data_IF_326973985939
#
_entry.id   IF_326973985939
#
_cell.length_a   1.000
_cell.length_b   1.000
_cell.length_c   1.000
_cell.angle_alpha   90.00
_cell.angle_beta   90.00
_cell.angle_gamma   90.00
#
_symmetry.space_group_name_H-M   'P 1'
#
loop_
_entity.id
_entity.type
_entity.pdbx_description
1 polymer ?
#
# COMPACT_ATOMS: atom_id res chain seq x y z
N UNK A 1 22.45 -49.33 52.46
CA UNK A 1 22.36 -49.22 50.75
C UNK A 1 22.23 -47.34 50.63
N UNK A 2 23.05 -46.75 50.00
CA UNK A 2 23.03 -45.71 49.20
C UNK A 2 22.86 -46.18 47.88
N UNK A 3 22.35 -45.40 46.90
CA UNK A 3 21.67 -43.70 46.70
C UNK A 3 20.04 -44.12 46.07
N UNK A 4 19.50 -42.88 45.89
CA UNK A 4 19.77 -41.62 44.83
C UNK A 4 18.49 -40.86 44.90
N UNK A 5 19.21 -39.95 45.71
CA UNK A 5 18.52 -38.01 45.81
C UNK A 5 18.47 -37.77 44.30
N UNK A 6 17.84 -37.67 43.15
CA UNK A 6 17.16 -37.10 41.80
C UNK A 6 17.56 -35.70 41.88
N UNK A 7 19.11 -35.36 41.38
CA UNK A 7 19.03 -33.75 41.12
C UNK A 7 18.21 -33.26 40.41
N UNK A 8 17.37 -32.35 40.38
CA UNK A 8 16.79 -31.18 39.50
C UNK A 8 16.91 -30.09 40.00
N UNK A 9 18.20 -29.66 40.12
CA UNK A 9 19.00 -28.03 40.21
C UNK A 9 19.16 -28.11 38.57
N UNK A 10 19.10 -26.57 38.09
CA UNK A 10 18.84 -25.92 36.97
C UNK A 10 18.10 -26.77 35.74
N UNK A 11 17.23 -26.20 35.01
CA UNK A 11 17.61 -24.40 34.67
C UNK A 11 16.32 -23.84 34.70
N UNK A 12 16.04 -22.72 36.05
CA UNK A 12 15.36 -21.58 35.51
C UNK A 12 15.90 -20.97 34.35
N UNK A 13 15.65 -20.67 33.34
CA UNK A 13 15.49 -20.33 32.48
C UNK A 13 14.76 -18.74 33.27
N UNK A 14 15.60 -17.79 33.92
CA UNK A 14 15.51 -16.14 34.19
C UNK A 14 15.08 -15.64 32.41
N UNK A 15 14.41 -16.38 31.26
CA UNK A 15 14.04 -15.59 30.26
C UNK A 15 12.99 -13.98 31.00
N UNK A 16 13.12 -13.21 31.39
CA UNK A 16 12.55 -11.81 31.51
C UNK A 16 11.97 -12.45 29.67
N UNK A 17 10.83 -11.64 30.52
CA UNK A 17 10.01 -12.18 28.79
C UNK A 17 10.49 -11.13 27.84
N UNK A 18 11.16 -11.22 26.78
CA UNK A 18 11.83 -10.15 25.68
C UNK A 18 10.43 -9.57 25.52
N UNK A 19 10.44 -7.96 26.10
CA UNK A 19 9.45 -7.37 26.53
C UNK A 19 9.03 -6.98 24.54
N UNK A 20 7.25 -7.73 24.51
CA UNK A 20 7.12 -7.39 23.33
C UNK A 20 7.12 -6.29 22.18
N UNK A 21 7.07 -6.61 21.01
CA UNK A 21 7.88 -5.55 20.05
C UNK A 21 6.39 -4.58 19.63
N UNK A 22 6.70 -3.07 19.88
CA UNK A 22 5.98 -2.40 19.88
C UNK A 22 5.73 -2.34 18.22
N UNK A 23 6.29 -2.40 17.33
CA UNK A 23 6.32 -2.25 16.14
C UNK A 23 5.76 -3.63 15.43
N UNK A 24 6.26 -5.13 15.38
CA UNK A 24 5.62 -5.91 14.72
C UNK A 24 5.10 -7.01 15.69
N UNK A 25 4.32 -7.36 14.96
CA UNK A 25 3.52 -8.76 15.72
C UNK A 25 4.47 -10.16 15.50
N UNK A 26 4.81 -10.81 16.79
CA UNK A 26 6.07 -12.07 16.80
C UNK A 26 5.59 -13.29 16.97
N UNK A 27 5.26 -14.42 15.30
CA UNK A 27 5.24 -15.38 16.53
C UNK A 27 5.89 -15.73 17.28
N UNK A 28 6.02 -17.42 18.29
CA UNK A 28 6.64 -18.02 19.15
C UNK A 28 7.88 -18.40 18.05
N UNK A 29 8.02 -18.60 17.32
CA UNK A 29 9.15 -19.54 16.15
C UNK A 29 9.54 -17.91 15.34
N UNK A 30 8.92 -17.05 15.78
CA UNK A 30 9.78 -15.86 14.77
C UNK A 30 11.35 -15.97 15.38
N UNK A 31 12.85 -15.68 14.34
CA UNK A 31 13.35 -14.90 14.77
C UNK A 31 13.43 -13.64 15.46
N UNK A 32 14.01 -12.81 16.46
CA UNK A 32 14.20 -11.35 16.00
C UNK A 32 14.42 -10.78 15.56
N UNK A 33 13.09 -9.92 14.70
CA UNK A 33 13.69 -8.69 13.76
C UNK A 33 14.70 -7.71 14.32
N UNK A 34 15.73 -8.36 13.05
CA UNK A 34 16.82 -6.87 12.89
C UNK A 34 16.37 -5.77 13.04
N UNK A 35 15.35 -4.85 11.83
CA UNK A 35 14.89 -3.95 11.73
C UNK A 35 14.59 -3.13 12.89
N UNK A 36 13.31 -3.81 13.50
CA UNK A 36 12.70 -3.48 14.78
C UNK A 36 13.93 -3.18 15.87
N UNK A 37 14.82 -4.18 16.06
CA UNK A 37 15.73 -3.75 17.07
C UNK A 37 16.28 -2.36 17.07
N UNK A 38 16.86 -2.31 15.66
CA UNK A 38 17.58 -0.96 14.95
C UNK A 38 16.86 0.18 15.55
N UNK A 39 15.56 0.24 15.14
CA UNK A 39 14.56 1.19 15.26
C UNK A 39 14.71 1.73 16.69
N UNK A 40 14.18 0.74 17.00
CA UNK A 40 14.22 0.50 18.91
C UNK A 40 15.10 1.36 19.78
N UNK A 41 16.61 0.82 19.17
CA UNK A 41 17.48 1.41 19.99
C UNK A 41 17.96 2.79 19.64
N UNK A 42 17.61 3.56 18.16
CA UNK A 42 17.73 4.86 17.97
C UNK A 42 16.74 5.62 18.45
N UNK A 43 15.21 5.24 18.76
CA UNK A 43 14.09 5.46 19.48
C UNK A 43 14.59 5.72 21.52
N UNK A 44 14.90 4.95 22.06
CA UNK A 44 15.71 4.44 22.91
C UNK A 44 16.94 5.80 23.26
N UNK A 45 17.24 5.97 22.43
CA UNK A 45 19.02 6.88 23.06
C UNK A 45 18.04 8.40 22.55
N UNK A 46 17.66 8.55 21.48
CA UNK A 46 16.75 9.58 21.24
C UNK A 46 15.85 9.96 22.79
N UNK A 47 15.18 9.42 23.01
CA UNK A 47 14.45 9.33 24.09
C UNK A 47 15.42 9.51 25.62
N UNK A 48 16.33 9.16 25.96
CA UNK A 48 17.49 9.73 26.98
C UNK A 48 17.85 10.79 26.41
N UNK A 49 18.26 11.08 25.38
CA UNK A 49 19.13 12.81 24.59
C UNK A 49 17.96 13.88 24.66
N UNK A 50 16.68 13.38 24.81
CA UNK A 50 15.37 14.59 25.03
C UNK A 50 15.11 14.67 26.25
N UNK A 51 15.46 13.95 26.83
CA UNK A 51 14.45 14.04 28.52
C UNK A 51 15.04 14.86 29.35
N UNK A 52 13.70 15.40 29.80
CA UNK A 52 13.80 16.92 31.00
C UNK A 52 14.31 17.88 29.94
N UNK A 53 14.27 18.11 28.66
CA UNK A 53 14.59 19.29 27.87
C UNK A 53 13.52 20.33 27.56
N UNK A 54 13.65 21.43 27.34
CA UNK A 54 12.48 21.96 26.01
C UNK A 54 12.59 21.79 24.79
N UNK A 55 10.97 22.48 24.45
CA UNK A 55 11.06 22.48 23.13
C UNK A 55 12.33 22.75 21.94
N UNK A 56 12.66 23.85 22.64
CA UNK A 56 14.02 24.73 22.07
C UNK A 56 15.15 23.61 21.62
N UNK A 57 15.74 23.10 23.25
CA UNK A 57 16.70 22.62 23.28
C UNK A 57 16.43 20.93 22.79
N UNK A 58 15.54 20.54 22.75
CA UNK A 58 15.15 18.89 21.93
C UNK A 58 15.32 19.08 20.35
N UNK A 59 14.57 20.47 19.88
CA UNK A 59 15.13 20.29 18.58
C UNK A 59 15.98 20.49 18.12
N UNK A 60 17.24 21.76 18.65
CA UNK A 60 19.01 21.77 18.44
C UNK A 60 19.80 20.51 18.76
N UNK A 61 19.22 18.77 19.41
CA UNK A 61 19.59 17.69 19.59
C UNK A 61 19.82 17.32 18.55
N UNK A 62 18.48 17.31 17.98
CA UNK A 62 17.30 16.67 17.11
C UNK A 62 18.15 17.22 15.28
N UNK A 63 18.37 18.39 15.38
CA UNK A 63 18.93 18.74 14.28
C UNK A 63 20.26 18.97 13.97
N UNK A 64 21.14 18.74 14.74
CA UNK A 64 22.29 18.45 15.06
C UNK A 64 22.99 17.37 13.97
N UNK A 65 23.41 17.65 13.04
CA UNK A 65 24.49 16.73 11.87
C UNK A 65 25.74 16.49 12.00
N UNK A 66 26.43 15.70 11.75
CA UNK A 66 27.58 14.96 11.61
C UNK A 66 28.30 16.14 11.04
N UNK A 67 29.36 16.60 12.04
CA UNK A 67 30.36 17.93 11.58
C UNK A 67 31.68 17.44 11.97
N UNK A 68 32.87 17.84 11.67
CA UNK A 68 34.11 17.70 11.59
C UNK A 68 34.42 18.52 13.41
N UNK A 69 35.06 17.48 14.10
CA UNK A 69 35.22 17.84 15.48
C UNK A 69 33.87 17.61 16.31
N UNK A 70 32.44 17.42 15.68
CA UNK A 70 31.68 17.30 16.55
C UNK A 70 31.76 15.65 16.58
N UNK A 71 31.13 15.04 17.68
CA UNK A 71 30.90 13.60 18.10
C UNK A 71 29.36 13.46 17.54
N UNK A 72 29.45 12.73 16.41
CA UNK A 72 28.14 11.90 15.96
C UNK A 72 27.55 11.55 16.71
N UNK A 73 25.67 11.71 16.99
CA UNK A 73 25.22 11.59 17.57
C UNK A 73 24.62 9.80 17.59
N UNK A 74 24.30 9.39 19.09
CA UNK A 74 24.66 7.66 19.14
C UNK A 74 22.95 7.55 18.33
N UNK A 75 22.22 8.41 17.86
CA UNK A 75 21.18 7.71 16.75
C UNK A 75 20.81 8.49 15.48
N UNK A 76 20.05 7.95 15.19
CA UNK A 76 19.56 8.65 13.41
C UNK A 76 18.31 9.10 14.18
N UNK A 77 18.00 10.30 13.82
CA UNK A 77 16.96 11.22 14.33
C UNK A 77 15.84 10.92 13.48
N UNK A 78 15.75 10.57 11.78
CA UNK A 78 14.74 10.25 11.06
C UNK A 78 14.42 9.14 11.84
N UNK A 79 15.14 7.96 11.75
CA UNK A 79 14.62 6.65 11.97
C UNK A 79 13.80 6.38 13.68
N UNK A 80 14.53 7.72 14.88
CA UNK A 80 14.23 7.17 16.09
C UNK A 80 12.33 7.93 16.12
N UNK A 81 12.57 9.35 15.40
CA UNK A 81 11.31 9.93 15.11
C UNK A 81 9.90 9.15 14.47
N UNK A 82 10.33 8.31 13.20
CA UNK A 82 9.50 7.60 12.37
C UNK A 82 9.31 6.69 13.15
N UNK A 83 10.33 5.91 14.09
CA UNK A 83 9.67 4.91 15.30
C UNK A 83 8.71 5.22 15.98
N UNK A 84 9.11 6.35 16.90
CA UNK A 84 8.17 7.11 18.13
C UNK A 84 6.75 7.32 17.27
N UNK A 85 6.53 7.87 16.47
CA UNK A 85 5.00 8.38 15.91
C UNK A 85 4.02 7.20 15.17
N UNK A 86 4.86 5.80 14.89
CA UNK A 86 4.60 4.94 14.47
C UNK A 86 3.78 3.88 16.09
N UNK A 87 4.86 4.42 16.93
CA UNK A 87 4.42 3.41 18.24
C UNK A 87 3.61 3.90 19.51
N UNK A 88 4.25 4.91 19.52
CA UNK A 88 3.37 6.39 20.25
C UNK A 88 2.27 7.26 19.86
N UNK A 89 1.44 6.41 19.98
CA UNK A 89 0.00 7.72 19.04
C UNK A 89 -0.77 9.07 20.01
N UNK A 90 -0.07 8.74 21.14
CA UNK A 90 -0.66 9.94 21.99
C UNK A 90 0.36 11.17 21.87
N UNK A 91 1.62 10.76 21.53
CA UNK A 91 2.67 12.14 21.09
C UNK A 91 3.27 12.45 19.69
N UNK A 92 2.19 11.30 18.98
CA UNK A 92 2.76 11.16 17.65
C UNK A 92 2.47 12.66 16.67
N UNK A 93 1.36 13.50 17.36
CA UNK A 93 1.19 14.94 16.56
C UNK A 93 2.63 15.96 17.24
N UNK A 94 3.21 15.67 18.50
CA UNK A 94 4.90 16.35 18.68
C UNK A 94 5.64 15.53 17.99
N UNK A 95 5.73 14.48 17.80
CA UNK A 95 7.09 14.04 17.35
C UNK A 95 6.62 13.84 15.82
N UNK A 96 6.09 14.29 15.25
CA UNK A 96 5.72 14.70 13.62
C UNK A 96 5.91 15.88 13.03
N UNK A 97 5.98 17.16 14.49
CA UNK A 97 6.71 18.35 14.48
C UNK A 97 8.44 18.72 14.55
N UNK A 98 8.66 17.37 15.31
CA UNK A 98 10.24 17.58 15.41
C UNK A 98 10.62 16.81 14.19
N UNK A 99 9.84 15.29 13.67
CA UNK A 99 10.33 14.71 12.36
C UNK A 99 10.26 16.14 11.19
N UNK A 100 9.06 16.65 11.11
CA UNK A 100 9.16 17.84 9.78
C UNK A 100 10.41 18.40 10.13
N UNK A 101 10.47 19.50 11.14
CA UNK A 101 12.04 19.91 11.17
C UNK A 101 13.00 19.02 10.92
N UNK A 102 13.38 18.11 10.95
CA UNK A 102 14.64 17.42 10.90
C UNK A 102 14.44 16.87 8.99
N UNK A 103 13.44 16.33 9.12
CA UNK A 103 13.27 16.41 7.70
C UNK A 103 13.35 17.41 6.47
N UNK A 104 13.04 18.60 6.83
CA UNK A 104 13.49 19.76 6.00
C UNK A 104 14.98 19.54 5.75
N UNK A 105 15.94 19.42 6.51
CA UNK A 105 17.06 19.51 6.62
C UNK A 105 17.45 18.49 4.85
N UNK A 106 17.48 17.57 4.69
CA UNK A 106 17.51 16.62 3.37
C UNK A 106 16.42 16.85 2.57
N UNK A 107 15.25 17.33 2.45
CA UNK A 107 14.30 17.63 1.69
C UNK A 107 13.62 16.19 1.73
N UNK A 108 13.24 15.23 3.08
CA UNK A 108 12.43 14.20 2.80
C UNK A 108 12.83 12.85 2.86
N UNK A 109 14.72 12.91 2.24
CA UNK A 109 15.16 11.82 1.41
C UNK A 109 15.04 10.84 2.04
N UNK A 110 15.37 10.81 3.28
CA UNK A 110 15.67 9.47 4.59
C UNK A 110 14.35 9.67 5.05
N UNK A 111 13.43 10.22 5.41
CA UNK A 111 12.02 10.23 5.95
C UNK A 111 11.38 8.86 5.09
N UNK A 112 11.39 9.50 3.39
CA UNK A 112 10.83 8.68 2.41
C UNK A 112 11.51 7.52 2.32
N UNK A 113 12.62 7.30 2.76
CA UNK A 113 13.61 6.53 2.31
C UNK A 113 13.65 5.09 2.91
N UNK A 114 13.32 5.48 4.79
CA UNK A 114 12.91 4.76 5.81
C UNK A 114 11.56 4.08 5.79
N UNK A 115 10.55 5.36 5.36
CA UNK A 115 9.43 4.50 5.45
C UNK A 115 9.27 3.68 4.37
N UNK A 116 9.30 3.83 3.13
CA UNK A 116 9.16 2.88 1.79
C UNK A 116 10.20 1.55 2.47
N UNK A 117 11.42 1.83 3.00
CA UNK A 117 12.35 -0.02 3.30
C UNK A 117 11.15 -0.63 4.44
N UNK A 118 10.44 0.54 5.31
CA UNK A 118 9.67 -0.74 6.10
C UNK A 118 8.44 -1.16 5.62
N UNK A 119 8.08 -0.12 4.52
CA UNK A 119 6.49 -0.61 4.00
C UNK A 119 6.92 -2.12 3.35
N UNK A 120 7.88 -2.12 2.79
CA UNK A 120 8.24 -3.05 1.44
C UNK A 120 8.69 -4.33 2.71
N UNK A 121 9.49 -4.33 3.36
CA UNK A 121 10.01 -4.96 3.69
C UNK A 121 8.66 -6.11 4.92
N UNK A 122 7.99 -5.03 5.96
CA UNK A 122 7.66 -5.53 6.77
C UNK A 122 5.88 -5.08 7.66
N UNK A 123 5.13 -4.34 6.14
CA UNK A 123 4.46 -3.98 6.81
C UNK A 123 3.07 -5.06 6.78
N UNK A 124 3.05 -6.06 6.00
CA UNK A 124 2.51 -7.72 6.60
C UNK A 124 3.00 -8.16 8.03
N UNK A 125 3.93 -8.37 8.49
CA UNK A 125 4.28 -7.95 9.88
C UNK A 125 3.88 -6.78 10.98
N UNK A 126 3.46 -5.66 10.53
CA UNK A 126 3.32 -4.71 11.48
C UNK A 126 2.03 -4.94 12.21
N UNK A 127 1.91 -4.31 13.69
CA UNK A 127 1.12 -4.21 14.53
C UNK A 127 -0.62 -3.78 13.93
N UNK A 128 -1.39 -4.14 14.48
CA UNK A 128 -2.58 -3.19 13.57
C UNK A 128 -2.83 -1.42 13.86
N UNK A 129 -2.31 -1.72 15.23
CA UNK A 129 -2.37 0.00 15.52
C UNK A 129 -1.10 1.17 14.83
N UNK A 130 -0.16 0.08 14.78
CA UNK A 130 0.92 0.54 13.96
C UNK A 130 1.00 0.98 12.17
N UNK A 131 -0.16 -0.19 11.85
CA UNK A 131 -0.41 0.24 10.37
C UNK A 131 -1.40 1.43 10.20
N UNK A 132 -2.49 1.36 11.53
CA UNK A 132 -3.25 2.52 11.78
C UNK A 132 -2.43 3.89 11.48
N UNK A 133 -1.50 3.67 12.60
CA UNK A 133 -0.61 5.22 12.71
C UNK A 133 0.39 5.59 11.03
N UNK A 134 0.87 4.47 10.44
CA UNK A 134 1.96 4.70 9.30
C UNK A 134 0.61 5.43 8.52
N UNK A 135 -0.75 4.54 7.95
CA UNK A 135 -1.78 5.31 7.31
C UNK A 135 -1.91 7.07 7.68
N UNK A 136 -2.22 7.22 9.37
CA UNK A 136 -2.19 8.50 9.68
C UNK A 136 -0.90 9.49 9.30
N UNK A 137 -0.19 9.03 9.92
CA UNK A 137 1.61 9.43 9.19
C UNK A 137 2.13 9.76 7.61
N UNK A 138 1.36 8.97 6.85
CA UNK A 138 1.36 9.17 5.71
C UNK A 138 0.79 10.15 5.03
N UNK A 139 -0.92 10.28 5.61
CA UNK A 139 -2.10 11.66 5.34
C UNK A 139 -1.66 12.84 5.82
N UNK A 140 -0.88 12.63 6.74
CA UNK A 140 0.18 14.38 7.10
C UNK A 140 1.50 14.78 6.60
N UNK A 141 1.96 13.74 6.00
CA UNK A 141 3.00 14.19 4.90
C UNK A 141 2.80 14.53 3.72
N UNK A 142 1.36 14.11 3.40
CA UNK A 142 0.64 14.66 1.70
C UNK A 142 0.16 16.20 2.29
N UNK A 143 -0.78 16.05 3.28
CA UNK A 143 -1.10 17.36 3.78
C UNK A 143 0.04 18.21 3.96
N UNK A 144 1.37 18.33 4.34
CA UNK A 144 2.54 19.01 4.38
C UNK A 144 2.93 19.06 2.94
N UNK A 145 2.36 18.78 2.16
CA UNK A 145 2.93 18.22 0.52
C UNK A 145 4.11 17.94 0.81
N UNK A 146 4.96 17.04 1.39
CA UNK A 146 6.51 16.75 1.64
C UNK A 146 6.51 15.87 0.11
N UNK A 147 7.75 16.28 -0.52
CA UNK A 147 8.27 15.43 -1.54
C UNK A 147 8.51 14.21 -1.48
N UNK A 148 8.71 13.24 -2.48
CA UNK A 148 8.53 12.15 -2.30
C UNK A 148 7.21 11.28 -1.79
N UNK A 149 6.62 11.43 -1.30
CA UNK A 149 5.64 10.86 -0.02
C UNK A 149 4.67 10.22 -1.12
N UNK A 150 4.28 10.37 -2.90
CA UNK A 150 3.92 9.65 -3.70
C UNK A 150 4.45 8.22 -4.07
N UNK A 151 5.89 7.81 -3.82
CA UNK A 151 6.68 6.70 -3.78
C UNK A 151 5.93 5.84 -2.44
N UNK A 152 5.52 6.57 -1.23
CA UNK A 152 5.57 5.44 -0.51
C UNK A 152 4.27 5.15 -0.74
N UNK A 153 2.89 6.06 -1.25
CA UNK A 153 1.70 5.56 -1.27
C UNK A 153 1.79 4.58 -2.90
N UNK A 154 3.13 4.50 -3.59
CA UNK A 154 3.11 3.51 -4.20
C UNK A 154 3.63 2.10 -3.43
N UNK A 155 4.68 2.37 -2.43
CA UNK A 155 4.96 1.35 -1.72
C UNK A 155 3.74 1.04 -1.09
N UNK A 156 2.68 1.25 -0.52
CA UNK A 156 1.16 0.95 0.12
C UNK A 156 0.20 0.24 -0.94
N UNK A 157 0.02 0.78 -2.12
CA UNK A 157 -0.84 0.08 -2.81
C UNK A 157 -0.19 -1.27 -3.65
N UNK A 158 0.58 -1.90 -3.50
CA UNK A 158 1.64 -2.93 -3.94
C UNK A 158 0.86 -3.90 -3.21
N UNK A 159 0.54 -3.72 -1.97
CA UNK A 159 -0.04 -5.23 -1.03
C UNK A 159 -1.62 -4.77 -1.68
N UNK A 160 -2.41 -4.32 -2.34
CA UNK A 160 -3.62 -4.17 -3.09
C UNK A 160 -3.89 -4.98 -4.51
N UNK A 161 -3.45 -6.58 -4.17
CA UNK A 161 -3.36 -7.24 -4.98
C UNK A 161 -4.76 -7.28 -5.77
N UNK A 162 -5.07 -7.70 -6.85
CA UNK A 162 -6.74 -7.68 -7.62
C UNK A 162 -6.72 -9.16 -6.81
N UNK A 163 -7.95 -9.63 -6.64
CA UNK A 163 -7.96 -11.04 -6.26
C UNK A 163 -8.39 -11.62 -5.01
N UNK A 164 -7.80 -10.54 -4.20
CA UNK A 164 -8.13 -10.97 -2.45
C UNK A 164 -8.49 -9.61 -1.25
N UNK A 165 -9.89 -9.59 -1.96
CA UNK A 165 -10.83 -8.93 -1.34
C UNK A 165 -10.97 -9.27 0.56
N UNK A 166 -10.14 -10.05 1.07
CA UNK A 166 -9.77 -10.07 2.28
C UNK A 166 -9.81 -8.67 3.82
N UNK A 167 -10.35 -8.88 4.92
CA UNK A 167 -10.59 -7.45 5.94
C UNK A 167 -9.41 -6.43 5.37
N UNK A 168 -8.23 -7.18 5.57
CA UNK A 168 -7.16 -6.18 5.62
C UNK A 168 -6.89 -5.84 4.34
N UNK A 169 -6.91 -5.60 3.08
CA UNK A 169 -7.29 -5.06 1.68
C UNK A 169 -8.16 -4.44 1.57
N UNK A 170 -9.27 -4.64 1.82
CA UNK A 170 -10.31 -3.87 1.74
C UNK A 170 -10.40 -2.92 2.25
N UNK A 171 -9.58 -2.77 3.76
CA UNK A 171 -9.37 -1.94 5.33
C UNK A 171 -8.41 -0.56 4.14
N UNK A 172 -7.24 -1.53 4.11
CA UNK A 172 -5.90 -0.51 3.45
C UNK A 172 -6.33 0.13 1.98
N UNK A 173 -7.28 -0.55 0.82
CA UNK A 173 -8.07 0.34 -0.09
C UNK A 173 -8.79 1.56 0.37
N UNK A 174 -9.67 1.32 1.05
CA UNK A 174 -10.61 1.89 2.18
C UNK A 174 -9.68 3.43 2.59
N UNK A 175 -8.51 2.98 3.21
CA UNK A 175 -7.88 4.02 3.98
C UNK A 175 -7.17 4.94 3.15
N UNK A 176 -6.58 4.25 1.72
CA UNK A 176 -5.95 4.89 0.76
C UNK A 176 -6.44 6.02 0.10
N UNK A 177 -7.75 5.12 -0.58
CA UNK A 177 -8.80 5.98 -1.30
C UNK A 177 -9.08 7.43 -0.01
N UNK A 178 -9.00 7.42 1.08
CA UNK A 178 -9.80 8.34 1.29
C UNK A 178 -8.72 9.69 1.68
N UNK A 179 -7.27 9.23 1.70
CA UNK A 179 -6.28 9.90 1.79
C UNK A 179 -6.27 11.00 0.69
N UNK A 180 -6.31 9.96 -1.10
CA UNK A 180 -6.45 10.48 -2.42
C UNK A 180 -7.33 11.65 -2.47
N UNK A 181 -8.49 10.78 -2.15
CA UNK A 181 -9.63 11.61 -2.41
C UNK A 181 -9.75 13.37 -0.85
N UNK A 182 -9.79 13.12 -0.15
CA UNK A 182 -9.28 14.26 1.03
C UNK A 182 -7.95 15.12 0.43
N UNK A 183 -7.13 14.89 -0.05
CA UNK A 183 -6.24 15.54 -1.06
C UNK A 183 -6.14 15.77 -2.55
N UNK A 184 -7.10 15.80 -3.03
CA UNK A 184 -7.64 15.49 -4.69
C UNK A 184 -6.35 16.16 -5.22
N UNK A 185 -6.38 17.46 -5.16
CA UNK A 185 -5.62 18.39 -5.60
C UNK A 185 -4.36 18.09 -6.17
N UNK A 186 -3.84 17.73 -4.46
CA UNK A 186 -2.20 17.15 -4.31
C UNK A 186 -2.00 16.57 -5.29
N UNK A 187 -2.91 15.03 -5.54
CA UNK A 187 -2.97 14.40 -6.42
C UNK A 187 -2.95 14.75 -7.56
N UNK A 188 -3.95 15.36 -8.04
CA UNK A 188 -3.75 15.97 -9.61
C UNK A 188 -2.75 16.27 -10.04
N UNK A 189 -1.59 17.52 -8.78
CA UNK A 189 -0.45 17.71 -9.21
C UNK A 189 0.57 16.66 -9.78
N UNK A 190 0.43 15.22 -9.04
CA UNK A 190 1.53 14.07 -9.44
C UNK A 190 1.11 13.03 -10.03
N UNK A 191 1.66 13.81 -12.01
CA UNK A 191 1.71 13.32 -12.75
C UNK A 191 2.27 11.70 -12.73
N UNK A 192 3.44 11.42 -11.43
CA UNK A 192 4.07 9.99 -11.94
C UNK A 192 3.17 9.61 -10.94
N UNK A 193 2.32 9.63 -9.74
CA UNK A 193 0.87 8.77 -9.23
C UNK A 193 0.06 8.61 -9.93
N UNK A 194 -0.58 9.40 -10.52
CA UNK A 194 -1.80 8.89 -11.59
C UNK A 194 -2.01 7.91 -11.98
N UNK A 195 -1.12 7.06 -12.85
CA UNK A 195 -1.05 5.71 -13.79
C UNK A 195 -1.48 4.43 -12.97
N UNK A 196 -0.31 4.38 -11.63
CA UNK A 196 -0.74 4.04 -10.68
C UNK A 196 -1.71 3.62 -9.76
N UNK A 197 -2.34 4.60 -9.42
CA UNK A 197 -3.66 5.15 -8.84
C UNK A 197 -4.78 4.64 -9.65
N UNK A 198 -4.74 4.95 -11.04
CA UNK A 198 -5.59 4.86 -11.95
C UNK A 198 -5.57 3.44 -11.89
N UNK A 199 -4.29 2.72 -12.38
CA UNK A 199 -4.51 0.98 -12.64
C UNK A 199 -4.62 0.47 -11.51
N UNK A 200 -4.43 1.02 -10.44
CA UNK A 200 -4.81 -0.26 -8.53
C UNK A 200 -6.46 -0.12 -8.64
N UNK A 201 -7.02 1.11 -8.65
CA UNK A 201 -8.32 1.16 -8.19
C UNK A 201 -9.41 0.82 -9.36
N UNK A 202 -8.51 0.57 -10.70
CA UNK A 202 -9.39 0.18 -11.40
C UNK A 202 -9.74 -1.24 -11.41
N UNK A 203 -8.24 -1.99 -11.27
CA UNK A 203 -8.31 -3.07 -10.94
C UNK A 203 -8.83 -4.18 -9.63
N UNK A 204 -8.84 -3.33 -8.49
CA UNK A 204 -9.42 -4.03 -7.58
C UNK A 204 -10.63 -3.82 -7.18
N UNK A 205 -11.09 -2.89 -7.98
CA UNK A 205 -12.99 -2.55 -7.90
C UNK A 205 -13.62 -3.82 -8.42
N UNK A 206 -12.89 -4.78 -9.47
CA UNK A 206 -13.43 -5.90 -9.37
C UNK A 206 -13.76 -6.89 -8.80
N UNK A 207 -12.77 -6.80 -7.26
CA UNK A 207 -13.08 -7.68 -6.22
C UNK A 207 -14.00 -7.19 -5.26
N UNK A 208 -14.47 -6.15 -5.21
CA UNK A 208 -15.14 -5.27 -4.54
C UNK A 208 -16.98 -5.36 -4.81
N UNK A 209 -17.30 -6.22 -5.95
CA UNK A 209 -18.89 -6.01 -6.24
C UNK A 209 -20.03 -6.04 -5.27
N UNK A 210 -19.85 -6.99 -3.99
CA UNK A 210 -20.47 -7.63 -2.90
C UNK A 210 -20.82 -6.28 -2.08
N UNK A 211 -22.58 -6.54 -1.87
CA UNK A 211 -23.13 -5.61 -1.37
C UNK A 211 -22.65 -4.90 0.01
N UNK A 212 -21.61 -5.58 0.45
CA UNK A 212 -20.90 -4.81 1.88
C UNK A 212 -19.41 -3.78 1.27
N UNK A 213 -19.32 -4.06 0.41
CA UNK A 213 -18.31 -3.18 -0.36
C UNK A 213 -18.82 -2.01 -1.07
N UNK A 214 -20.31 -1.96 -1.13
CA UNK A 214 -20.64 -1.02 -2.44
C UNK A 214 -20.33 0.53 -1.81
N UNK A 215 -19.62 1.10 -0.74
CA UNK A 215 -19.57 2.35 -0.22
C UNK A 215 -17.70 2.62 -1.17
N UNK A 216 -17.03 1.23 -0.72
CA UNK A 216 -15.79 1.32 -1.04
C UNK A 216 -15.98 1.41 -2.64
N UNK A 217 -16.35 0.98 -3.22
CA UNK A 217 -16.70 0.64 -4.40
C UNK A 217 -17.11 1.97 -5.73
N UNK A 218 -18.28 2.59 -4.61
CA UNK A 218 -18.37 3.79 -5.33
C UNK A 218 -17.72 5.02 -5.12
N UNK A 219 -16.38 4.94 -4.23
CA UNK A 219 -15.40 5.88 -4.19
C UNK A 219 -14.19 5.49 -4.81
N UNK A 220 -14.00 4.24 -5.56
CA UNK A 220 -12.99 3.65 -5.92
C UNK A 220 -13.41 4.37 -8.17
N UNK A 221 -14.45 4.13 -8.29
CA UNK A 221 -15.33 4.37 -9.64
C UNK A 221 -15.14 5.76 -9.80
N UNK A 222 -15.58 6.88 -8.55
CA UNK A 222 -15.66 7.84 -7.97
C UNK A 222 -13.87 8.79 -8.56
N UNK A 223 -12.95 8.08 -7.79
CA UNK A 223 -11.96 8.38 -8.38
C UNK A 223 -11.62 8.21 -9.38
N UNK A 224 -11.67 6.81 -10.23
CA UNK A 224 -10.93 6.45 -11.73
C UNK A 224 -11.59 7.76 -12.58
N UNK A 225 -12.69 7.72 -12.51
CA UNK A 225 -14.14 9.24 -13.15
C UNK A 225 -13.08 10.24 -13.17
N UNK A 226 -12.72 10.93 -12.17
CA UNK A 226 -12.18 12.26 -11.77
C UNK A 226 -10.66 11.85 -12.90
N UNK A 227 -9.55 10.99 -12.24
CA UNK A 227 -8.57 10.58 -12.99
C UNK A 227 -8.75 11.26 -14.65
N UNK A 228 -9.58 9.87 -14.85
CA UNK A 228 -9.89 9.85 -16.20
C UNK A 228 -10.18 11.44 -17.19
N UNK A 229 -11.03 11.92 -16.38
CA UNK A 229 -11.79 13.10 -16.89
C UNK A 229 -10.74 14.39 -16.75
N UNK A 230 -10.25 14.64 -15.94
CA UNK A 230 -9.25 15.37 -15.59
C UNK A 230 -7.76 15.69 -15.68
N UNK A 231 -7.19 14.27 -15.88
CA UNK A 231 -5.69 14.15 -16.55
C UNK A 231 -5.15 12.99 -16.91
N UNK A 232 -6.07 12.64 -17.93
CA UNK A 232 -6.02 11.74 -18.94
C UNK A 232 -4.87 11.12 -19.83
N UNK A 233 -4.35 12.78 -20.11
CA UNK A 233 -2.81 12.11 -20.44
C UNK A 233 -1.79 11.42 -19.47
N UNK A 234 -2.16 11.30 -18.41
CA UNK A 234 -0.96 10.67 -17.39
C UNK A 234 -1.53 9.44 -16.90
N UNK A 235 -3.01 9.12 -17.22
CA UNK A 235 -3.30 7.74 -17.14
C UNK A 235 -3.01 7.05 -18.36
N UNK A 236 -3.08 7.72 -19.55
CA UNK A 236 -2.47 6.91 -21.15
C UNK A 236 -1.31 6.65 -20.74
N UNK A 237 -0.32 6.92 -20.02
CA UNK A 237 1.03 6.57 -19.93
C UNK A 237 0.88 5.31 -19.43
N UNK A 238 -0.01 4.37 -19.38
CA UNK A 238 -0.52 2.83 -19.03
C UNK A 238 -0.45 2.12 -20.14
N UNK A 239 -0.48 2.89 -21.49
CA UNK A 239 -0.89 2.28 -22.66
C UNK A 239 -1.81 1.15 -22.63
N UNK A 240 -1.55 -0.02 -23.40
CA UNK A 240 -2.58 -1.08 -23.53
C UNK A 240 -3.23 -1.40 -22.35
N UNK A 241 -2.79 -1.35 -21.37
CA UNK A 241 -2.94 -1.57 -20.42
C UNK A 241 -4.39 -0.80 -19.43
N UNK A 242 -4.60 0.19 -19.92
CA UNK A 242 -6.24 0.83 -19.57
C UNK A 242 -7.40 0.35 -20.30
N UNK A 243 -6.78 -0.13 -21.77
CA UNK A 243 -8.05 -0.90 -22.37
C UNK A 243 -7.89 -1.96 -21.28
N UNK A 244 -7.08 -2.94 -21.54
CA UNK A 244 -7.35 -4.34 -20.30
C UNK A 244 -8.16 -4.23 -19.39
N UNK A 245 -7.53 -3.34 -18.25
CA UNK A 245 -8.59 -2.95 -16.86
C UNK A 245 -9.76 -2.22 -17.30
N UNK A 246 -9.83 -1.73 -17.78
CA UNK A 246 -11.47 -1.27 -18.03
C UNK A 246 -12.55 -2.09 -18.69
N UNK A 247 -11.68 -3.25 -19.90
CA UNK A 247 -12.19 -4.08 -20.23
C UNK A 247 -12.71 -5.35 -19.64
N UNK A 248 -11.66 -5.53 -18.43
CA UNK A 248 -12.04 -6.96 -17.26
C UNK A 248 -12.95 -6.30 -16.36
N UNK A 249 -13.13 -4.65 -16.18
CA UNK A 249 -13.88 -3.99 -15.46
C UNK A 249 -15.56 -3.45 -15.95
N UNK A 250 -15.63 -3.77 -17.28
CA UNK A 250 -17.07 -3.81 -17.49
C UNK A 250 -17.75 -4.48 -17.30
N UNK A 251 -17.50 -5.82 -17.34
CA UNK A 251 -18.11 -7.19 -17.68
C UNK A 251 -17.48 -7.86 -16.58
N UNK A 252 -18.31 -7.78 -14.69
CA UNK A 252 -17.99 -8.47 -13.79
C UNK A 252 -18.76 -9.59 -13.99
N UNK A 253 -17.55 -10.63 -14.56
CA UNK A 253 -18.15 -12.24 -14.32
C UNK A 253 -18.37 -12.68 -13.10
N UNK A 254 -19.18 -12.31 -12.27
CA UNK A 254 -19.81 -13.00 -10.81
C UNK A 254 -19.87 -14.63 -10.78
N UNK A 255 -17.96 -14.68 -10.23
CA UNK A 255 -18.18 -16.34 -10.08
C UNK A 255 -18.63 -16.44 -8.46
N UNK A 256 -19.78 -16.36 -8.34
CA UNK A 256 -20.61 -16.72 -7.19
C UNK A 256 -20.55 -18.50 -7.12
N UNK A 257 -20.08 -19.30 -6.66
CA UNK A 257 -20.32 -20.25 -6.03
C UNK A 257 -21.44 -19.85 -4.77
N UNK A 258 -22.63 -19.51 -4.74
CA UNK A 258 -23.43 -19.38 -4.50
C UNK A 258 -24.53 -19.61 -4.31
N UNK A 259 -25.24 -20.33 -3.39
CA UNK A 259 -26.33 -21.45 -3.38
C UNK A 259 -27.75 -20.31 -3.57
N UNK A 260 -27.75 -19.32 -4.30
CA UNK A 260 -28.99 -18.90 -4.73
C UNK A 260 -29.98 -19.34 -5.74
N UNK A 261 -31.43 -19.14 -5.07
CA UNK A 261 -32.28 -20.21 -5.97
C UNK A 261 -32.82 -19.01 -7.52
N UNK A 262 -32.13 -18.92 -8.51
CA UNK A 262 -33.09 -18.58 -10.28
C UNK A 262 -32.23 -18.81 -11.43
N UNK A 263 -32.57 -19.44 -12.01
CA UNK A 263 -32.73 -19.22 -13.43
C UNK A 263 -31.35 -19.32 -14.53
N UNK A 264 -30.93 -20.00 -14.78
CA UNK A 264 -29.91 -20.47 -15.84
C UNK A 264 -29.37 -22.11 -15.21
N UNK A 265 -29.65 -23.46 -15.17
CA UNK A 265 -28.92 -24.18 -15.06
C UNK A 265 -27.74 -25.12 -15.89
N UNK A 266 -27.01 -25.03 -16.38
CA UNK A 266 -26.25 -26.32 -17.04
C UNK A 266 -25.61 -27.08 -16.31
N UNK A 267 -25.94 -27.87 -15.90
CA UNK A 267 -25.82 -29.61 -15.06
C UNK A 267 -24.99 -30.37 -16.23
N UNK A 268 -23.44 -30.36 -15.84
CA UNK A 268 -21.87 -31.12 -16.33
C UNK A 268 -22.11 -32.33 -15.20
N UNK A 269 -22.76 -33.37 -16.20
CA UNK A 269 -23.05 -34.91 -15.49
C UNK A 269 -21.08 -35.45 -15.19
N UNK A 270 -20.24 -35.18 -14.36
CA UNK A 270 -19.56 -36.11 -14.50
C UNK A 270 -19.57 -37.63 -13.39
N UNK A 271 -20.14 -38.97 -13.88
CA UNK A 271 -20.77 -39.88 -13.17
C UNK A 271 -21.81 -39.38 -12.19
N UNK A 272 -21.76 -39.69 -10.48
CA UNK A 272 -22.77 -39.33 -9.44
C UNK A 272 -22.28 -38.28 -9.17
N UNK A 273 -21.53 -37.19 -9.27
CA UNK A 273 -21.26 -36.24 -9.13
C UNK A 273 -21.98 -34.71 -10.24
N UNK A 274 -23.11 -34.40 -9.89
CA UNK A 274 -23.68 -33.02 -10.78
C UNK A 274 -23.20 -31.47 -10.40
N UNK A 275 -22.37 -31.17 -11.27
CA UNK A 275 -21.81 -29.67 -11.32
C UNK A 275 -22.04 -28.85 -11.34
N UNK A 276 -23.51 -27.91 -11.06
CA UNK A 276 -24.34 -27.11 -11.86
C UNK A 276 -23.21 -25.89 -11.85
N UNK A 277 -22.99 -25.48 -12.97
CA UNK A 277 -22.14 -24.01 -13.39
C UNK A 277 -23.75 -22.89 -13.23
N UNK A 278 -23.73 -21.71 -12.95
CA UNK A 278 -25.02 -20.75 -12.75
C UNK A 278 -23.34 -19.91 -13.56
N UNK A 279 -24.47 -19.19 -14.84
CA UNK A 279 -24.18 -17.96 -15.48
C UNK A 279 -25.18 -17.32 -15.06
N UNK A 280 -24.45 -16.09 -14.51
CA UNK A 280 -25.35 -14.98 -13.77
C UNK A 280 -25.37 -14.07 -14.81
N UNK A 281 -26.81 -13.27 -15.16
CA UNK A 281 -25.87 -11.92 -15.85
C UNK A 281 -24.94 -11.23 -15.78
N UNK A 282 -24.47 -10.48 -16.60
CA UNK A 282 -23.27 -9.49 -16.77
C UNK A 282 -24.09 -8.81 -15.90
N UNK A 283 -23.44 -8.63 -14.00
CA UNK A 283 -23.92 -7.69 -13.57
C UNK A 283 -22.80 -6.21 -13.61
N UNK A 284 -22.80 -5.37 -14.53
CA UNK A 284 -21.75 -4.23 -14.72
C UNK A 284 -21.57 -3.16 -13.67
N UNK A 285 -20.28 -3.22 -13.85
CA UNK A 285 -20.12 -1.96 -12.31
C UNK A 285 -20.40 -0.83 -13.40
N UNK A 286 -21.49 -0.05 -13.22
CA UNK A 286 -22.12 1.03 -13.75
C UNK A 286 -21.47 2.53 -13.94
N UNK A 287 -20.40 2.33 -13.29
CA UNK A 287 -19.25 4.21 -13.42
C UNK A 287 -18.22 3.27 -14.18
N UNK A 288 -17.79 2.58 -13.89
CA UNK A 288 -16.51 1.82 -15.01
C UNK A 288 -16.88 1.53 -16.40
N UNK A 289 -18.19 0.72 -16.72
CA UNK A 289 -18.79 0.70 -17.71
C UNK A 289 -18.58 2.66 -18.46
N UNK A 290 -19.22 3.22 -17.81
CA UNK A 290 -19.16 4.79 -18.40
C UNK A 290 -18.02 5.15 -19.01
N UNK A 291 -16.90 4.82 -18.38
CA UNK A 291 -15.88 5.00 -18.41
C UNK A 291 -14.93 4.34 -19.77
N UNK A 292 -15.82 3.09 -19.59
CA UNK A 292 -15.21 2.31 -21.02
C UNK A 292 -15.84 2.49 -22.50
N UNK A 293 -17.57 3.30 -22.19
CA UNK A 293 -18.00 3.57 -23.35
C UNK A 293 -17.56 4.96 -23.87
N UNK A 294 -17.08 5.95 -22.74
CA UNK A 294 -16.14 7.14 -22.99
C UNK A 294 -15.11 6.34 -23.83
N UNK A 295 -14.12 5.80 -23.71
CA UNK A 295 -13.28 5.11 -24.65
C UNK A 295 -13.60 5.02 -26.29
N UNK A 296 -14.95 3.86 -25.89
CA UNK A 296 -14.70 3.26 -27.21
C UNK A 296 -15.57 4.23 -27.74
N UNK A 297 -16.11 5.12 -27.46
CA UNK A 297 -17.01 6.18 -28.59
C UNK A 297 -16.40 7.24 -28.59
N UNK A 298 -15.05 7.70 -28.46
CA UNK A 298 -14.21 8.80 -28.79
C UNK A 298 -14.25 8.61 -30.42
N UNK A 299 -14.17 7.64 -31.37
CA UNK A 299 -14.13 7.95 -32.89
C UNK A 299 -15.48 8.13 -33.20
N UNK A 300 -16.75 8.09 -32.85
CA UNK A 300 -18.17 8.35 -32.98
C UNK A 300 -18.42 9.88 -32.53
N UNK A 301 -17.72 10.46 -31.50
CA UNK A 301 -17.83 11.45 -31.05
C UNK A 301 -17.28 12.87 -32.15
N UNK A 302 -16.41 12.34 -32.34
CA UNK A 302 -15.23 13.24 -33.13
C UNK A 302 -14.79 12.84 -34.48
N UNK A 303 -14.97 12.46 -35.37
CA UNK A 303 -14.00 11.72 -36.49
C UNK A 303 -13.19 12.19 -37.29
N UNK A 304 -12.54 13.22 -36.58
CA UNK A 304 -10.68 13.91 -36.71
C UNK A 304 -9.92 13.89 -35.58
N UNK A 305 -10.28 13.47 -34.95
CA UNK A 305 -10.10 12.96 -33.23
C UNK A 305 -8.98 12.28 -33.43
N UNK A 306 -8.60 11.78 -34.15
CA UNK A 306 -7.04 11.10 -34.25
C UNK A 306 -5.98 12.29 -35.01
N UNK A 307 -6.43 13.41 -35.11
CA UNK A 307 -5.31 14.31 -35.52
C UNK A 307 -5.01 15.34 -34.03
N UNK A 308 -5.85 15.16 -33.19
CA UNK A 308 -5.85 15.72 -31.93
C UNK A 308 -4.90 14.65 -30.83
N UNK A 309 -3.35 15.01 -31.02
CA UNK A 309 -2.97 14.33 -29.79
C UNK A 309 -3.41 14.09 -28.38
N UNK A 310 -4.29 15.05 -28.11
CA UNK A 310 -4.80 14.77 -26.47
C UNK A 310 -5.92 13.45 -26.62
N UNK A 311 -6.71 13.29 -27.56
CA UNK A 311 -7.23 11.89 -27.58
C UNK A 311 -7.12 10.59 -27.93
N UNK A 312 -7.31 10.06 -26.63
CA UNK A 312 -6.81 8.55 -26.73
C UNK A 312 -7.62 7.55 -26.96
N UNK A 313 -7.94 7.09 -28.57
CA UNK A 313 -8.74 5.92 -29.14
C UNK A 313 -8.30 4.77 -28.46
N UNK A 314 -9.08 3.53 -28.27
CA UNK A 314 -8.95 2.46 -28.11
C UNK A 314 -7.25 1.72 -29.16
N UNK A 315 -6.94 1.96 -30.10
CA UNK A 315 -6.86 1.65 -31.35
C UNK A 315 -5.31 2.13 -31.01
N UNK A 316 -5.08 3.42 -30.46
CA UNK A 316 -3.82 4.23 -29.85
C UNK A 316 -3.43 3.84 -29.12
N UNK A 317 -4.28 3.34 -28.11
CA UNK A 317 -3.53 2.72 -26.66
C UNK A 317 -3.15 1.35 -26.84
N UNK A 318 -3.70 0.52 -27.68
CA UNK A 318 -3.44 -0.51 -27.52
C UNK A 318 -2.26 -0.77 -28.48
N UNK A 319 -1.65 0.23 -29.45
CA UNK A 319 -0.60 0.11 -30.19
C UNK A 319 0.78 0.95 -28.96
N UNK A 320 0.29 1.43 -27.58
CA UNK A 320 1.67 1.85 -26.83
C UNK A 320 1.48 0.97 -25.77
N UNK A 321 2.85 0.23 -25.58
CA UNK A 321 3.43 -0.94 -25.08
C UNK A 321 3.24 -0.67 -23.70
N UNK A 322 2.77 -1.35 -22.14
CA UNK A 322 2.88 -0.87 -21.22
C UNK A 322 4.27 -0.87 -20.43
N UNK A 323 5.15 0.39 -19.95
CA UNK A 323 6.04 0.38 -19.65
C UNK A 323 5.94 -0.86 -18.15
N UNK A 324 7.23 -1.35 -18.09
CA UNK A 324 7.16 -2.89 -17.24
C UNK A 324 7.48 -2.53 -15.95
N UNK A 325 7.64 -0.89 -15.06
CA UNK A 325 7.37 -0.42 -13.99
C UNK A 325 5.75 -0.54 -13.82
N UNK A 326 4.96 -0.73 -14.67
CA UNK A 326 3.72 -0.79 -13.95
C UNK A 326 3.05 -2.24 -14.29
N UNK A 327 3.89 -3.26 -14.22
CA UNK A 327 3.74 -4.55 -14.75
C UNK A 327 4.10 -4.90 -13.52
N UNK A 328 5.24 -4.64 -12.99
CA UNK A 328 5.94 -4.69 -12.06
C UNK A 328 5.29 -4.20 -10.59
N UNK A 329 4.46 -3.26 -10.63
CA UNK A 329 4.31 -3.00 -9.19
C UNK A 329 3.19 -3.50 -9.07
N UNK A 330 2.33 -4.49 -9.68
CA UNK A 330 1.23 -5.18 -9.34
C UNK A 330 1.47 -6.90 -8.61
N UNK A 331 2.78 -7.15 -7.99
CA UNK A 331 3.26 -8.26 -7.38
C UNK A 331 3.54 -7.19 -6.21
N UNK A 332 3.02 -7.87 -5.01
CA UNK A 332 3.64 -7.32 -3.69
C UNK A 332 4.88 -7.56 -4.04
N UNK A 333 5.98 -7.07 -2.87
CA UNK A 333 7.27 -7.47 -2.82
C UNK A 333 7.41 -8.93 -2.77
N UNK A 334 7.13 -9.59 -1.92
CA UNK A 334 6.98 -10.90 -1.50
C UNK A 334 6.95 -11.92 -2.89
N UNK A 335 5.79 -11.61 -4.04
CA UNK A 335 5.74 -12.32 -5.13
C UNK A 335 6.84 -11.70 -5.81
N UNK A 336 7.12 -11.21 -6.38
CA UNK A 336 8.09 -10.77 -6.78
C UNK A 336 9.40 -11.51 -6.64
N UNK A 337 9.84 -11.58 -4.83
CA UNK A 337 11.06 -12.55 -4.82
C UNK A 337 10.91 -13.53 -5.12
N UNK A 338 9.70 -14.45 -5.23
CA UNK A 338 10.09 -15.74 -5.39
C UNK A 338 9.40 -16.40 -6.42
N UNK A 339 9.19 -15.31 -7.88
CA UNK A 339 8.87 -15.50 -9.13
C UNK A 339 10.69 -14.89 -9.59
N UNK A 340 11.58 -13.96 -9.68
CA UNK A 340 12.66 -13.89 -9.61
C UNK A 340 14.08 -15.26 -8.56
N UNK A 341 13.56 -15.67 -7.57
CA UNK A 341 13.50 -16.56 -7.17
C UNK A 341 13.84 -18.11 -8.10
N UNK A 342 12.66 -18.16 -8.56
CA UNK A 342 12.16 -19.66 -9.43
C UNK A 342 12.91 -19.33 -10.93
N UNK A 343 13.06 -17.78 -11.39
CA UNK A 343 12.92 -17.70 -12.16
C UNK A 343 14.73 -17.67 -12.48
N UNK A 344 15.17 -17.67 -12.05
CA UNK A 344 17.28 -17.44 -11.49
C UNK A 344 17.82 -18.91 -10.75
N UNK A 345 17.24 -19.39 -10.16
CA UNK A 345 18.03 -20.62 -9.13
C UNK A 345 17.45 -21.89 -9.13
N UNK A 346 15.97 -21.84 -9.75
CA UNK A 346 15.51 -23.28 -9.64
C UNK A 346 15.97 -24.08 -11.35
N UNK A 347 16.89 -23.71 -12.12
CA UNK A 347 17.31 -24.39 -13.22
C UNK A 347 18.21 -25.51 -13.33
#
# INVERSE_FOLDING_TARGET
>A
MVPVAGVRAWIQHSGAATPHSKLLNHLPLDSPDELDRKWYAHFYHMQKAIQGKDEAATLAILKQQPAEGVPPLPFQPDVALLYAVITEPSLAKQYLRYLTVVATADSYKNCVGWLQKLIDQKFVKLLVSCRSQLLWLVRELVHLNAPGVDKVIVCLMRYLTGGDPSRTTVWLASSIIRILIEHEAWLLACSSLIPFVFHTFARISLDHNAAVHAALLKQEVELCSTLWNRRQSDVAQLGREIVRVLNDAKDVRVSLFSWAVGRHVYCLELGNLTCCIYLDDDEQIPGMNTLWKQLRNVRDANPDAEKDASVFSVAQLMAIPTPPKYLAYRLNPKMEEYLIFMMVRTS
#
